data_IF_843881329022
#
_entry.id   IF_843881329022
#
_cell.length_a   1.000
_cell.length_b   1.000
_cell.length_c   1.000
_cell.angle_alpha   90.00
_cell.angle_beta   90.00
_cell.angle_gamma   90.00
#
_symmetry.space_group_name_H-M   'P 1'
#
loop_
_entity.id
_entity.type
_entity.pdbx_description
1 polymer ?
#
# COMPACT_ATOMS: atom_id res chain seq x y z
N UNK A 1 9.09 26.29 10.84
CA UNK A 1 8.71 25.44 10.51
C UNK A 1 6.70 24.83 10.84
N UNK A 2 6.01 25.85 12.04
CA UNK A 2 5.08 25.79 12.29
C UNK A 2 4.49 24.93 11.47
N UNK A 3 4.19 25.18 10.20
CA UNK A 3 3.20 24.68 9.35
C UNK A 3 3.36 23.45 8.89
N UNK A 4 4.42 23.04 9.09
CA UNK A 4 4.68 21.38 8.35
C UNK A 4 4.61 20.35 9.85
N UNK A 5 3.81 19.57 9.11
CA UNK A 5 3.54 18.16 10.23
C UNK A 5 4.51 17.45 10.35
N UNK A 6 5.31 17.08 11.63
CA UNK A 6 6.76 16.64 11.26
C UNK A 6 6.58 14.81 11.22
N UNK A 7 5.47 14.49 11.97
CA UNK A 7 5.00 12.79 12.43
C UNK A 7 5.18 12.43 11.19
N UNK A 8 4.71 13.04 9.39
CA UNK A 8 4.95 12.39 8.35
C UNK A 8 6.43 12.59 8.08
N UNK A 9 6.93 13.34 8.29
CA UNK A 9 8.34 13.60 7.78
C UNK A 9 9.71 12.83 8.14
N UNK A 10 9.07 12.42 10.13
CA UNK A 10 10.48 11.62 10.30
C UNK A 10 10.30 10.05 10.16
N UNK A 11 9.47 9.43 10.01
CA UNK A 11 9.51 8.29 8.94
C UNK A 11 9.86 8.43 7.56
N UNK A 12 9.57 9.29 6.88
CA UNK A 12 10.12 9.38 5.29
C UNK A 12 11.75 10.07 5.64
N UNK A 13 11.98 10.38 6.46
CA UNK A 13 13.68 10.82 6.59
C UNK A 13 14.33 9.77 7.01
N UNK A 14 14.03 8.88 7.99
CA UNK A 14 14.14 7.56 8.05
C UNK A 14 14.68 6.50 7.23
N UNK A 15 13.66 6.25 6.55
CA UNK A 15 13.59 5.40 5.14
C UNK A 15 14.47 5.95 3.92
N UNK A 16 14.44 7.48 3.93
CA UNK A 16 15.44 7.86 2.91
C UNK A 16 16.74 8.00 3.52
N UNK A 17 17.21 8.33 4.50
CA UNK A 17 18.09 7.94 4.76
C UNK A 17 19.09 6.62 4.51
N UNK A 18 18.14 5.86 5.15
CA UNK A 18 18.53 3.92 5.03
C UNK A 18 18.65 3.38 3.47
N UNK A 19 17.69 4.34 2.72
CA UNK A 19 17.94 3.79 1.20
C UNK A 19 19.32 4.27 0.88
N UNK A 20 19.53 5.27 0.73
CA UNK A 20 21.03 5.97 0.43
C UNK A 20 22.27 5.34 1.12
N UNK A 21 22.25 5.14 1.78
CA UNK A 21 22.92 5.03 2.54
C UNK A 21 23.23 2.81 2.77
N UNK A 22 21.94 2.48 2.76
CA UNK A 22 22.27 1.18 2.59
C UNK A 22 22.35 0.44 4.03
N UNK A 23 22.15 1.37 5.02
CA UNK A 23 21.92 0.91 6.57
C UNK A 23 21.50 2.30 7.94
N UNK A 24 20.61 1.82 8.36
CA UNK A 24 20.43 2.82 9.32
C UNK A 24 20.98 3.65 10.44
N UNK A 25 21.18 4.42 10.02
CA UNK A 25 21.93 5.57 10.48
C UNK A 25 21.47 6.49 11.95
N UNK A 26 21.25 5.88 12.94
CA UNK A 26 20.09 6.37 14.34
C UNK A 26 20.75 7.98 14.60
N UNK A 27 22.06 8.01 14.23
CA UNK A 27 22.84 9.45 14.45
C UNK A 27 22.61 10.31 13.87
N UNK A 28 22.62 10.45 12.23
CA UNK A 28 22.44 10.82 11.51
C UNK A 28 21.17 10.94 10.98
N UNK A 29 20.23 9.63 11.22
CA UNK A 29 18.48 10.32 11.31
C UNK A 29 18.22 11.35 12.78
N UNK A 30 18.75 11.22 13.56
CA UNK A 30 18.28 12.32 15.01
C UNK A 30 18.60 13.52 14.87
N UNK A 31 20.12 13.44 14.27
CA UNK A 31 20.66 14.87 13.86
C UNK A 31 20.10 15.36 13.00
N UNK A 32 19.49 15.33 11.86
CA UNK A 32 18.43 15.63 10.92
C UNK A 32 17.07 16.01 11.52
N UNK A 33 16.69 15.62 12.00
CA UNK A 33 15.52 15.92 12.87
C UNK A 33 15.79 17.01 13.88
N UNK A 34 17.12 17.41 14.40
CA UNK A 34 17.33 18.13 15.19
C UNK A 34 17.49 19.39 14.82
N UNK A 35 17.45 19.37 13.38
CA UNK A 35 18.17 20.52 12.15
C UNK A 35 17.07 21.05 11.86
N UNK A 36 16.01 20.14 11.51
CA UNK A 36 14.46 20.76 11.64
C UNK A 36 13.46 21.16 12.34
N UNK A 37 13.86 20.64 13.42
CA UNK A 37 12.93 21.20 14.74
C UNK A 37 13.49 22.65 15.22
N UNK A 38 14.67 23.50 14.76
CA UNK A 38 15.34 24.78 14.61
C UNK A 38 13.63 25.58 14.24
N UNK A 39 13.52 26.71 14.89
CA UNK A 39 12.42 27.74 14.51
C UNK A 39 12.73 28.58 12.99
N UNK A 40 13.84 28.38 12.44
CA UNK A 40 13.92 28.92 10.88
C UNK A 40 14.75 28.01 11.06
N UNK A 41 14.37 27.30 10.01
CA UNK A 41 15.10 26.23 9.02
C UNK A 41 16.43 26.60 7.52
N UNK A 42 17.23 26.56 7.58
CA UNK A 42 18.06 26.80 6.20
C UNK A 42 18.44 25.87 5.27
N UNK A 43 17.66 25.96 4.33
CA UNK A 43 18.36 24.42 3.69
C UNK A 43 19.90 24.51 3.26
N UNK A 44 20.57 25.58 2.73
CA UNK A 44 21.84 25.51 2.93
C UNK A 44 22.63 25.37 4.14
N UNK A 45 22.46 25.30 5.22
CA UNK A 45 22.97 25.24 6.36
C UNK A 45 22.85 23.45 6.58
N UNK A 46 21.37 23.37 6.48
CA UNK A 46 21.43 21.78 6.67
C UNK A 46 22.20 20.64 5.27
N UNK A 47 22.06 21.08 4.31
CA UNK A 47 23.21 20.71 3.39
C UNK A 47 24.29 20.27 3.69
N UNK A 48 25.09 21.87 3.77
CA UNK A 48 26.58 21.64 4.98
C UNK A 48 26.81 20.71 5.93
N UNK A 49 25.73 20.94 6.66
CA UNK A 49 26.05 20.14 8.07
C UNK A 49 25.84 18.48 7.70
N UNK A 50 24.79 18.31 6.86
CA UNK A 50 24.68 16.78 6.72
C UNK A 50 25.62 16.03 5.15
N UNK A 51 26.37 17.26 4.60
CA UNK A 51 27.15 17.20 3.40
C UNK A 51 28.70 15.78 3.66
N UNK A 52 28.83 16.26 5.29
CA UNK A 52 30.12 15.37 5.84
C UNK A 52 29.71 13.96 6.01
N UNK A 53 28.16 13.13 5.94
CA UNK A 53 27.30 12.02 6.51
C UNK A 53 27.01 11.32 5.47
N UNK A 54 26.48 12.20 4.39
CA UNK A 54 26.13 11.51 3.39
C UNK A 54 26.84 11.63 1.91
N UNK A 55 27.54 12.56 2.05
CA UNK A 55 28.77 12.27 1.01
C UNK A 55 27.61 12.80 -0.52
N UNK A 56 28.09 12.00 -1.74
CA UNK A 56 27.86 11.90 -2.96
C UNK A 56 26.18 12.17 -2.88
N UNK A 57 25.58 11.65 -1.84
CA UNK A 57 24.34 11.20 -1.96
C UNK A 57 23.38 12.46 -1.73
N UNK A 58 24.35 13.34 -0.79
CA UNK A 58 23.65 14.42 -0.05
C UNK A 58 22.64 15.44 -1.29
N UNK A 59 23.43 16.07 -2.31
CA UNK A 59 22.17 16.61 -2.94
C UNK A 59 20.97 15.88 -3.47
N UNK A 60 21.18 14.44 -3.78
CA UNK A 60 19.89 14.04 -3.95
C UNK A 60 18.88 13.24 -3.06
N UNK A 61 19.38 13.66 -1.57
CA UNK A 61 18.56 13.55 -0.39
C UNK A 61 17.80 14.99 -0.27
N UNK A 62 18.67 16.24 -0.10
CA UNK A 62 18.07 17.21 0.35
C UNK A 62 16.74 18.12 -0.60
N UNK A 63 17.42 17.69 -2.23
CA UNK A 63 16.51 18.33 -3.26
C UNK A 63 15.25 17.47 -2.93
N UNK A 64 14.98 16.18 -2.42
CA UNK A 64 13.64 15.52 -2.30
C UNK A 64 12.78 16.36 -0.72
N UNK A 65 13.59 16.20 -0.04
CA UNK A 65 13.28 16.74 1.44
C UNK A 65 13.15 18.04 1.26
N UNK A 66 13.69 19.22 0.35
CA UNK A 66 13.29 20.37 0.80
C UNK A 66 12.17 20.35 -0.54
N UNK A 67 11.49 19.62 -1.72
CA UNK A 67 10.78 19.82 -2.20
C UNK A 67 9.53 19.34 -1.19
N UNK A 68 9.69 18.53 -0.60
CA UNK A 68 8.53 17.94 0.59
C UNK A 68 8.23 19.19 1.68
N UNK A 69 8.95 19.73 1.88
CA UNK A 69 9.15 20.19 2.94
C UNK A 69 8.06 21.70 2.39
N UNK A 70 8.42 22.21 1.49
CA UNK A 70 7.90 23.27 0.59
C UNK A 70 6.54 22.64 0.24
N UNK A 71 6.31 21.56 -0.14
CA UNK A 71 4.70 20.93 -0.59
C UNK A 71 4.06 21.44 1.07
N UNK A 72 4.57 20.65 1.67
CA UNK A 72 3.95 20.60 3.23
C UNK A 72 3.34 21.84 3.29
N UNK A 73 4.13 22.86 3.18
CA UNK A 73 4.50 24.58 4.08
C UNK A 73 3.61 25.05 3.30
N UNK A 74 2.79 24.66 1.81
CA UNK A 74 1.59 25.09 0.69
C UNK A 74 0.27 24.67 1.07
N UNK A 75 0.29 23.51 1.50
CA UNK A 75 -0.40 22.85 2.12
C UNK A 75 -1.29 23.09 3.16
N UNK A 76 -2.74 23.36 3.60
CA UNK A 76 -3.22 23.63 4.82
C UNK A 76 -2.90 22.64 6.29
N UNK A 77 -3.06 21.18 5.43
CA UNK A 77 -2.48 20.09 6.47
C UNK A 77 -1.32 19.87 7.11
N UNK A 78 -0.58 20.51 6.45
CA UNK A 78 1.03 20.44 6.51
C UNK A 78 1.63 19.18 6.06
N UNK A 79 1.05 18.50 5.14
CA UNK A 79 1.30 17.49 4.83
C UNK A 79 1.74 17.36 3.22
N UNK A 80 2.91 16.98 2.80
CA UNK A 80 3.36 16.70 1.44
C UNK A 80 2.34 16.21 0.63
N UNK A 81 2.14 16.87 -0.77
CA UNK A 81 1.31 16.49 -1.41
C UNK A 81 1.45 15.33 -1.97
N UNK A 82 2.99 14.63 -2.28
CA UNK A 82 3.66 13.60 -2.70
C UNK A 82 3.20 12.54 -1.89
N UNK A 83 3.47 12.55 -0.48
CA UNK A 83 2.63 11.41 0.25
C UNK A 83 0.93 11.00 0.50
N UNK A 84 0.14 13.07 0.14
CA UNK A 84 -1.33 12.26 -0.27
C UNK A 84 -1.26 10.96 -1.81
N UNK A 85 -0.51 11.70 -2.53
CA UNK A 85 -0.49 10.70 -3.83
C UNK A 85 0.04 9.78 -3.89
N UNK A 86 1.37 9.31 -3.29
CA UNK A 86 1.43 7.97 -2.88
C UNK A 86 0.20 7.23 -2.17
N UNK A 87 -0.61 7.60 -0.98
CA UNK A 87 -1.50 6.93 -0.55
C UNK A 87 -2.42 6.62 -1.62
N UNK A 88 -2.89 7.43 -1.96
CA UNK A 88 -4.10 7.41 -3.42
C UNK A 88 -3.22 6.01 -3.80
N UNK A 89 -2.18 5.89 -4.48
CA UNK A 89 -1.49 4.85 -5.49
C UNK A 89 -1.85 3.41 -4.76
N UNK A 90 -1.22 3.69 -3.42
CA UNK A 90 -1.34 2.86 -2.69
C UNK A 90 -2.84 1.82 -2.51
N UNK A 91 -3.35 2.83 -2.33
CA UNK A 91 -5.40 2.39 -1.76
C UNK A 91 -5.47 1.73 -3.68
N UNK A 92 -5.02 1.98 -4.50
CA UNK A 92 -5.51 2.05 -5.92
C UNK A 92 -5.27 0.40 -5.54
N UNK A 93 -3.93 0.25 -5.84
CA UNK A 93 -3.03 -0.62 -5.93
C UNK A 93 -3.62 -1.83 -5.24
N UNK A 94 -3.81 -1.98 -4.00
CA UNK A 94 -3.97 -2.77 -2.70
C UNK A 94 -5.78 -3.23 -3.28
N UNK A 95 -6.74 -2.35 -3.61
CA UNK A 95 -7.95 -2.51 -4.37
C UNK A 95 -8.25 -3.12 -5.71
N UNK A 96 -7.63 -2.94 -6.66
CA UNK A 96 -7.44 -3.54 -7.79
C UNK A 96 -6.81 -5.21 -7.16
N UNK A 97 -6.10 -5.70 -6.92
CA UNK A 97 -5.66 -7.32 -6.33
C UNK A 97 -6.86 -7.39 -5.49
N UNK A 98 -7.52 -7.02 -4.36
CA UNK A 98 -8.05 -7.77 -3.70
C UNK A 98 -9.70 -7.71 -5.02
N UNK A 99 -9.96 -6.81 -5.31
CA UNK A 99 -10.65 -7.61 -6.48
C UNK A 99 -10.78 -8.47 -7.36
N UNK A 100 -9.21 -8.68 -7.71
CA UNK A 100 -8.74 -9.87 -8.68
C UNK A 100 -9.04 -11.37 -7.39
N UNK A 101 -8.96 -10.76 -6.57
CA UNK A 101 -8.58 -12.16 -5.63
C UNK A 101 -10.14 -12.71 -5.41
N UNK A 102 -10.91 -11.39 -4.95
CA UNK A 102 -12.31 -11.51 -4.73
C UNK A 102 -13.07 -12.25 -6.11
N UNK A 103 -12.59 -11.34 -7.33
CA UNK A 103 -13.62 -12.60 -8.51
C UNK A 103 -13.13 -13.59 -8.51
N UNK A 104 -11.71 -14.21 -8.46
CA UNK A 104 -11.57 -15.46 -8.65
C UNK A 104 -12.07 -16.14 -7.54
N UNK A 105 -11.94 -16.18 -6.37
CA UNK A 105 -12.72 -17.11 -5.21
C UNK A 105 -14.21 -16.82 -5.68
N UNK A 106 -14.55 -16.29 -6.05
CA UNK A 106 -16.14 -15.99 -6.62
C UNK A 106 -16.37 -17.03 -7.98
N UNK A 107 -15.74 -17.08 -8.41
CA UNK A 107 -15.39 -17.87 -10.14
C UNK A 107 -15.18 -19.11 -9.89
N UNK A 108 -14.39 -19.61 -8.64
CA UNK A 108 -14.11 -20.97 -7.84
C UNK A 108 -15.31 -21.25 -6.98
N UNK A 109 -15.88 -20.34 -6.28
CA UNK A 109 -17.68 -20.96 -5.44
C UNK A 109 -18.52 -20.88 -6.80
N UNK A 110 -18.86 -20.76 -7.65
CA UNK A 110 -19.63 -20.79 -8.54
C UNK A 110 -20.00 -21.81 -9.44
N UNK A 111 -18.32 -21.95 -10.46
CA UNK A 111 -18.34 -23.44 -10.83
C UNK A 111 -18.23 -24.59 -9.82
N UNK A 112 -17.94 -24.25 -8.48
CA UNK A 112 -17.79 -25.94 -7.54
C UNK A 112 -19.49 -25.58 -7.55
N UNK A 113 -20.34 -24.59 -6.79
CA UNK A 113 -21.69 -25.50 -6.76
C UNK A 113 -22.57 -25.28 -8.22
N UNK A 114 -22.27 -25.41 -8.86
CA UNK A 114 -23.05 -25.27 -10.35
C UNK A 114 -22.36 -27.02 -10.70
N UNK A 115 -20.93 -27.70 -10.02
CA UNK A 115 -21.08 -28.90 -10.42
C UNK A 115 -21.93 -29.30 -9.31
N UNK A 116 -21.62 -29.30 -8.23
CA UNK A 116 -22.59 -30.01 -7.14
C UNK A 116 -24.04 -30.02 -7.57
N UNK A 117 -24.65 -28.88 -8.45
CA UNK A 117 -25.93 -28.70 -8.69
C UNK A 117 -26.34 -29.52 -9.65
N UNK A 118 -25.43 -29.46 -11.02
CA UNK A 118 -25.50 -31.18 -11.80
C UNK A 118 -25.39 -31.95 -11.37
N UNK A 119 -24.69 -32.67 -10.31
CA UNK A 119 -24.61 -33.55 -9.93
C UNK A 119 -25.69 -34.42 -9.09
N UNK A 120 -26.66 -33.45 -8.35
CA UNK A 120 -27.64 -33.67 -7.80
C UNK A 120 -28.65 -33.49 -8.79
N UNK A 121 -28.82 -33.09 -10.00
CA UNK A 121 -29.99 -33.35 -10.46
C UNK A 121 -29.49 -34.95 -11.64
N UNK A 122 -28.20 -34.97 -11.80
CA UNK A 122 -28.06 -36.47 -12.49
C UNK A 122 -28.72 -37.80 -11.16
N UNK A 123 -28.41 -37.39 -10.07
CA UNK A 123 -28.98 -38.47 -9.20
C UNK A 123 -30.93 -38.35 -9.20
N UNK A 124 -31.22 -37.34 -9.08
CA UNK A 124 -32.46 -36.90 -9.09
C UNK A 124 -32.87 -37.69 -10.33
N UNK A 125 -32.73 -37.24 -11.57
CA UNK A 125 -33.26 -37.93 -12.69
C UNK A 125 -32.80 -39.44 -12.63
N UNK A 126 -31.55 -40.04 -12.55
CA UNK A 126 -31.53 -41.41 -12.08
C UNK A 126 -32.46 -41.94 -11.56
N UNK A 127 -33.18 -41.41 -10.25
CA UNK A 127 -34.08 -41.87 -9.25
C UNK A 127 -35.36 -41.98 -10.03
N UNK A 128 -35.73 -40.93 -10.48
CA UNK A 128 -37.06 -41.08 -11.10
C UNK A 128 -36.90 -41.90 -12.14
N UNK A 129 -36.15 -41.70 -12.75
CA UNK A 129 -36.02 -43.12 -14.19
C UNK A 129 -36.71 -44.50 -13.19
N UNK A 130 -35.59 -45.11 -12.74
CA UNK A 130 -36.53 -46.18 -11.46
C UNK A 130 -37.47 -45.99 -10.76
N UNK A 131 -37.48 -45.18 -10.76
CA UNK A 131 -39.33 -44.92 -9.89
C UNK A 131 -40.37 -45.20 -11.06
N UNK A 132 -39.94 -44.57 -12.12
CA UNK A 132 -41.09 -44.71 -13.35
C UNK A 132 -41.17 -46.45 -13.93
N UNK A 133 -39.72 -47.24 -13.91
CA UNK A 133 -40.04 -48.11 -14.24
C UNK A 133 -40.13 -49.09 -13.33
N UNK A 134 -40.25 -48.50 -12.06
CA UNK A 134 -40.95 -49.54 -11.07
C UNK A 134 -41.96 -49.58 -10.56
N UNK A 135 -42.98 -48.35 -10.72
CA UNK A 135 -44.03 -48.36 -11.29
C UNK A 135 -44.90 -48.91 -12.27
N UNK A 136 -43.79 -48.63 -13.35
CA UNK A 136 -44.41 -49.94 -14.64
C UNK A 136 -44.64 -51.11 -14.63
N UNK A 137 -43.94 -51.59 -13.99
CA UNK A 137 -43.68 -52.90 -13.23
C UNK A 137 -45.27 -53.61 -12.37
N UNK A 138 -45.38 -52.65 -11.52
CA UNK A 138 -46.43 -52.84 -10.70
C UNK A 138 -47.64 -52.57 -11.48
N UNK A 139 -47.68 -52.04 -12.79
CA UNK A 139 -49.04 -51.67 -13.12
C UNK A 139 -49.32 -53.00 -14.34
N UNK A 140 -48.07 -53.83 -13.97
CA UNK A 140 -48.30 -55.12 -15.14
C UNK A 140 -49.12 -56.05 -14.40
#
# INVERSE_FOLDING_TARGET
MTKVNMEVMRPWITRKVTELLGFEDEVLINFIHGLLDAKKVNGKEVQIQITGFMEKNTGKFMKELWTLLLSAQKNASGVPQQFLDAKEEELLKKKAENDRISTEIQRKKDKESKEIMEERLKKLLASAIIWVHVLYLKLL
#
